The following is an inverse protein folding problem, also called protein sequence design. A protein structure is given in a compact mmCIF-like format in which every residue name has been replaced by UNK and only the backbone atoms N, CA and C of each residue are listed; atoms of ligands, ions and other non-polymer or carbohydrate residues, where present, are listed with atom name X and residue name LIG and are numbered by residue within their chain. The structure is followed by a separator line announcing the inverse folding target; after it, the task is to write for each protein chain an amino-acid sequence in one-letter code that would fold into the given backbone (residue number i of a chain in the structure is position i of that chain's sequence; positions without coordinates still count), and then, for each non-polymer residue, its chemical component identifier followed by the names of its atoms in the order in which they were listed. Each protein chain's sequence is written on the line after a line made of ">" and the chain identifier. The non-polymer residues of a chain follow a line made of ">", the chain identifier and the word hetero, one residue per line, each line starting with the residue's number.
data_IF_606768698988
#
_entry.id   IF_606768698988
#
_cell.length_a   1.000
_cell.length_b   1.000
_cell.length_c   1.000
_cell.angle_alpha   90.00
_cell.angle_beta   90.00
_cell.angle_gamma   90.00
#
_symmetry.space_group_name_H-M   'P 1'
#
loop_
_entity.id
_entity.type
_entity.pdbx_description
1 polymer ?
#
# COMPACT_ATOMS: atom_id res chain seq x y z
N UNK A 1 -18.67 3.89 16.48
CA UNK A 1 -17.46 4.34 15.55
C UNK A 1 -17.49 3.68 14.57
N UNK A 2 -17.59 3.43 13.47
CA UNK A 2 -17.67 2.43 12.04
C UNK A 2 -16.63 2.66 11.00
N UNK A 3 -16.00 1.54 11.33
CA UNK A 3 -14.59 1.04 10.10
C UNK A 3 -14.88 2.01 8.45
N UNK A 4 -16.03 2.29 8.21
CA UNK A 4 -16.28 3.20 7.02
C UNK A 4 -16.63 4.54 6.98
N UNK A 5 -16.38 4.99 8.08
CA UNK A 5 -16.69 6.46 7.99
C UNK A 5 -15.36 7.34 7.80
N UNK A 6 -15.75 7.96 6.80
CA UNK A 6 -14.25 9.37 5.82
C UNK A 6 -13.97 9.99 7.62
N UNK A 7 -13.41 9.61 8.19
CA UNK A 7 -12.12 10.98 9.40
C UNK A 7 -12.07 11.92 8.60
N UNK A 8 -11.75 13.11 9.72
CA UNK A 8 -11.30 14.20 9.05
C UNK A 8 -9.65 14.08 8.72
N UNK A 9 -9.26 14.43 7.30
CA UNK A 9 -7.69 14.61 7.05
C UNK A 9 -7.90 12.74 6.71
N UNK A 10 -8.83 11.89 5.99
CA UNK A 10 -8.03 10.32 6.11
C UNK A 10 -7.55 10.17 4.83
N UNK A 11 -7.22 11.49 3.67
CA UNK A 11 -5.83 11.07 2.90
C UNK A 11 -4.58 11.03 3.43
N UNK A 12 -4.24 12.05 4.50
CA UNK A 12 -2.83 11.69 5.58
C UNK A 12 -3.14 10.32 6.46
N UNK A 13 -4.29 9.70 6.59
CA UNK A 13 -4.13 8.40 7.18
C UNK A 13 -4.33 7.54 6.73
N UNK A 14 -4.12 7.16 4.80
CA UNK A 14 -4.13 6.17 4.11
C UNK A 14 -2.65 5.76 4.94
N UNK A 15 -2.21 4.55 5.06
CA UNK A 15 -1.30 3.91 4.70
C UNK A 15 -0.50 3.48 3.61
N UNK A 16 0.42 4.05 2.73
CA UNK A 16 0.46 3.90 1.84
C UNK A 16 2.08 2.56 1.61
N UNK A 17 1.49 1.97 0.40
CA UNK A 17 2.81 0.64 0.28
C UNK A 17 3.75 1.06 0.23
N UNK A 18 4.77 0.92 1.01
CA UNK A 18 6.20 1.00 0.93
C UNK A 18 7.00 -0.31 0.25
N UNK A 19 8.08 -0.64 -0.55
CA UNK A 19 8.61 -1.56 -0.60
C UNK A 19 9.29 -1.18 0.63
N UNK A 20 9.12 -1.64 1.76
CA UNK A 20 9.65 -2.14 3.13
C UNK A 20 10.05 -3.71 2.69
N UNK A 21 11.35 -4.23 3.41
CA UNK A 21 11.76 -5.34 3.31
C UNK A 21 10.55 -6.17 4.07
N UNK A 22 10.48 -7.14 4.34
CA UNK A 22 9.03 -7.52 5.04
C UNK A 22 10.32 -8.14 6.32
N UNK A 23 9.95 -8.12 7.61
CA UNK A 23 10.44 -8.58 8.57
C UNK A 23 11.21 -10.01 8.45
N UNK A 24 10.08 -10.57 8.09
CA UNK A 24 10.10 -12.01 8.30
C UNK A 24 10.85 -12.65 6.52
N UNK A 25 11.52 -12.01 6.07
CA UNK A 25 12.12 -12.25 4.45
C UNK A 25 13.47 -12.75 5.51
N UNK A 26 14.13 -13.76 4.17
CA UNK A 26 15.16 -14.85 5.18
C UNK A 26 16.23 -14.06 4.96
N UNK A 27 16.28 -13.08 3.67
CA UNK A 27 17.75 -12.27 3.19
C UNK A 27 18.06 -11.01 4.04
N UNK A 28 17.28 -10.90 5.39
CA UNK A 28 17.50 -10.02 6.30
C UNK A 28 18.23 -10.64 7.82
N UNK A 29 18.18 -12.01 7.81
CA UNK A 29 19.45 -12.25 8.56
C UNK A 29 20.48 -11.94 8.75
N UNK A 30 20.92 -10.80 9.42
CA UNK A 30 21.90 -10.55 9.72
C UNK A 30 22.52 -11.55 10.57
N UNK A 31 23.72 -12.74 10.07
CA UNK A 31 24.81 -13.07 10.59
C UNK A 31 25.63 -11.70 11.51
N UNK A 32 25.88 -12.38 12.86
CA UNK A 32 26.23 -11.20 13.60
C UNK A 32 27.31 -12.34 14.60
N UNK A 33 28.47 -12.04 13.95
CA UNK A 33 29.91 -12.62 14.62
C UNK A 33 30.42 -11.42 15.71
N UNK A 34 30.49 -11.44 16.81
CA UNK A 34 31.12 -10.46 17.92
C UNK A 34 32.48 -11.05 18.31
N UNK A 35 33.26 -10.73 17.63
CA UNK A 35 34.43 -11.33 18.41
C UNK A 35 34.77 -10.06 19.59
N UNK A 36 34.96 -11.25 20.99
CA UNK A 36 35.03 -9.88 22.32
C UNK A 36 33.67 -10.07 23.14
N UNK A 37 32.52 -10.51 22.49
CA UNK A 37 31.51 -10.43 23.69
C UNK A 37 31.14 -10.50 25.29
N UNK A 38 32.50 -11.41 25.83
CA UNK A 38 32.95 -11.34 27.02
C UNK A 38 33.35 -10.40 27.73
N UNK A 39 33.88 -9.51 26.87
CA UNK A 39 34.59 -8.35 27.59
C UNK A 39 33.50 -7.13 27.54
N UNK A 40 32.14 -6.98 27.11
CA UNK A 40 31.51 -6.16 27.16
C UNK A 40 30.31 -6.60 28.68
N UNK A 41 30.22 -6.36 29.65
CA UNK A 41 29.45 -6.32 30.94
C UNK A 41 28.26 -5.85 30.15
N UNK A 42 27.07 -6.63 30.19
CA UNK A 42 25.78 -6.57 30.22
C UNK A 42 25.27 -6.81 28.80
N UNK A 43 25.64 -7.00 28.21
CA UNK A 43 25.36 -7.79 26.28
C UNK A 43 24.46 -9.30 26.86
N UNK A 44 23.88 -9.58 26.81
CA UNK A 44 22.79 -10.62 26.36
C UNK A 44 22.63 -11.00 25.23
N UNK A 45 23.02 -12.25 24.64
CA UNK A 45 23.35 -12.76 23.37
C UNK A 45 21.49 -13.14 23.21
N UNK A 46 20.70 -13.29 24.52
CA UNK A 46 19.16 -12.97 23.82
C UNK A 46 18.24 -12.14 23.90
N UNK A 47 18.84 -10.58 23.40
CA UNK A 47 18.17 -9.21 23.33
C UNK A 47 19.98 -8.30 22.72
N UNK A 48 20.27 -9.21 21.82
CA UNK A 48 21.47 -8.29 20.64
C UNK A 48 20.29 -7.36 19.81
N UNK A 49 19.94 -6.26 20.42
CA UNK A 49 19.22 -5.61 19.00
C UNK A 49 20.28 -4.83 18.36
N UNK A 50 20.08 -5.55 16.72
CA UNK A 50 20.98 -5.06 15.84
C UNK A 50 20.26 -4.63 15.02
N UNK A 51 20.70 -2.98 15.33
CA UNK A 51 19.71 -2.13 13.76
C UNK A 51 20.78 -1.73 12.52
N UNK A 52 20.65 -2.29 11.49
CA UNK A 52 21.37 -2.01 9.88
C UNK A 52 22.16 -0.68 10.02
N UNK A 53 23.26 -0.79 9.66
CA UNK A 53 24.09 0.94 10.10
C UNK A 53 23.60 2.17 8.93
N UNK A 54 23.13 1.33 8.04
CA UNK A 54 22.17 2.64 7.23
C UNK A 54 20.02 2.03 7.09
N UNK A 55 19.61 3.48 7.00
CA UNK A 55 18.15 2.53 6.69
C UNK A 55 17.77 2.36 5.50
N UNK A 56 17.36 1.34 5.56
CA UNK A 56 17.17 1.26 3.58
C UNK A 56 16.11 2.01 3.49
N UNK A 57 16.39 2.42 2.02
CA UNK A 57 15.71 3.46 0.90
C UNK A 57 14.39 2.78 0.46
N UNK A 58 13.87 3.77 1.39
CA UNK A 58 12.08 3.31 1.41
C UNK A 58 11.51 4.35 -0.32
N UNK A 59 11.01 3.78 -0.59
CA UNK A 59 9.85 4.38 -2.59
C UNK A 59 8.70 3.98 -2.37
N UNK A 60 7.95 5.20 -2.16
CA UNK A 60 6.29 4.46 -1.80
C UNK A 60 5.98 4.26 -3.82
N UNK A 61 5.04 3.25 -2.99
CA UNK A 61 4.62 2.63 -4.38
C UNK A 61 3.22 3.31 -4.96
N UNK A 62 3.54 3.73 -5.85
CA UNK A 62 2.27 4.37 -6.84
C UNK A 62 1.63 3.49 -7.58
N UNK A 63 0.18 3.04 -6.69
CA UNK A 63 -0.48 2.72 -7.57
C UNK A 63 -1.13 3.37 -8.76
N UNK A 64 -0.81 3.13 -10.08
CA UNK A 64 -1.89 3.70 -11.47
C UNK A 64 -3.23 3.44 -10.90
N UNK A 65 -3.98 4.47 -10.17
CA UNK A 65 -5.82 4.44 -9.91
C UNK A 65 -6.09 4.65 -11.71
N UNK A 66 -6.61 4.60 -12.41
CA UNK A 66 -7.86 4.86 -13.58
C UNK A 66 -8.47 5.61 -13.13
N UNK A 67 -8.18 6.76 -13.88
CA UNK A 67 -8.44 8.33 -14.08
C UNK A 67 -9.79 8.72 -14.13
N UNK A 68 -10.57 7.33 -14.90
CA UNK A 68 -11.77 7.33 -15.67
C UNK A 68 -13.11 7.08 -14.05
N UNK A 69 -13.72 8.58 -14.26
CA UNK A 69 -14.93 8.49 -13.28
C UNK A 69 -15.96 7.59 -13.87
N UNK A 70 -16.49 6.50 -13.02
CA UNK A 70 -17.45 5.63 -13.79
C UNK A 70 -19.09 7.13 -14.03
N UNK A 71 -19.50 6.61 -15.33
CA UNK A 71 -20.78 6.93 -15.76
C UNK A 71 -21.43 7.36 -14.21
N UNK A 72 -22.16 8.46 -14.40
CA UNK A 72 -23.68 8.81 -13.43
C UNK A 72 -24.35 7.77 -13.65
N UNK A 73 -25.56 7.47 -13.12
CA UNK A 73 -27.05 6.85 -13.11
C UNK A 73 -27.90 7.85 -14.10
N UNK A 74 -28.01 8.75 -13.84
CA UNK A 74 -28.64 9.47 -14.75
C UNK A 74 -27.86 9.67 -16.46
N UNK A 75 -26.52 9.66 -16.50
CA UNK A 75 -25.28 9.48 -17.90
C UNK A 75 -25.85 8.22 -18.54
N UNK A 76 -25.75 6.97 -17.72
CA UNK A 76 -25.92 5.60 -17.55
C UNK A 76 -27.34 5.73 -18.62
N UNK A 77 -28.27 6.12 -18.00
CA UNK A 77 -30.11 5.62 -18.64
C UNK A 77 -30.37 6.59 -20.00
N UNK A 78 -29.28 7.85 -19.61
CA UNK A 78 -29.53 8.57 -20.98
C UNK A 78 -29.01 7.76 -22.63
N UNK A 79 -27.56 7.16 -22.07
CA UNK A 79 -26.90 6.89 -23.16
C UNK A 79 -27.55 5.05 -24.00
N UNK A 80 -28.54 4.56 -22.97
CA UNK A 80 -29.40 3.34 -23.27
C UNK A 80 -30.28 4.18 -23.54
N UNK A 81 -31.37 4.79 -23.50
CA UNK A 81 -32.25 5.68 -24.25
C UNK A 81 -31.83 5.58 -25.71
N UNK A 82 -31.05 6.11 -25.58
CA UNK A 82 -30.14 6.84 -26.95
C UNK A 82 -29.73 5.79 -28.10
N UNK A 83 -29.43 4.51 -27.39
CA UNK A 83 -28.91 3.17 -27.82
C UNK A 83 -30.11 2.22 -28.53
N UNK A 84 -31.01 2.66 -27.44
CA UNK A 84 -32.33 2.07 -27.85
C UNK A 84 -33.25 3.08 -28.77
N UNK A 85 -33.32 4.14 -28.97
CA UNK A 85 -33.68 4.76 -29.98
C UNK A 85 -33.19 4.62 -31.16
N UNK A 86 -31.61 4.78 -31.29
CA UNK A 86 -30.75 4.42 -32.86
C UNK A 86 -31.40 2.95 -33.43
N UNK A 87 -31.20 2.06 -32.52
CA UNK A 87 -31.08 0.63 -32.75
C UNK A 87 -33.29 0.70 -33.60
N UNK A 88 -33.88 1.28 -33.04
CA UNK A 88 -35.15 1.23 -33.30
C UNK A 88 -35.42 2.12 -34.64
N UNK A 89 -34.81 3.03 -35.12
CA UNK A 89 -34.18 3.98 -36.63
C UNK A 89 -33.56 3.34 -37.29
N UNK A 90 -32.77 2.33 -37.40
CA UNK A 90 -32.45 1.18 -37.86
C UNK A 90 -33.24 0.29 -38.13
N UNK A 91 -33.92 0.03 -38.02
CA UNK A 91 -34.89 -1.09 -37.89
C UNK A 91 -36.25 -0.95 -38.90
N UNK A 92 -36.24 0.49 -39.17
CA UNK A 92 -37.17 1.47 -39.66
C UNK A 92 -36.64 1.75 -41.36
#
# INVERSE_FOLDING_TARGET
>A
MGKMRKKHNWKARQQVKSTEDNPSDPKQQVQVEIEGAEQIKGLDKSNALVLPSKKGKKKTIHENVSTKKPLSRKQKKALQKVLEQKEKKSQV
#
